data_IF_563445600906
#
_entry.id   IF_563445600906
#
_cell.length_a   1.000
_cell.length_b   1.000
_cell.length_c   1.000
_cell.angle_alpha   90.00
_cell.angle_beta   90.00
_cell.angle_gamma   90.00
#
_symmetry.space_group_name_H-M   'P 1'
#
loop_
_entity.id
_entity.type
_entity.pdbx_description
1 polymer ?
#
# COMPACT_ATOMS: atom_id res chain seq x y z
N UNK A 1 55.55 31.60 20.92
CA UNK A 1 55.15 30.91 19.80
C UNK A 1 54.16 31.59 19.38
N UNK A 2 53.90 31.26 18.13
CA UNK A 2 53.07 32.14 16.89
C UNK A 2 52.45 30.51 16.48
N UNK A 3 51.27 31.09 16.75
CA UNK A 3 50.30 29.60 15.88
C UNK A 3 49.04 30.40 14.98
N UNK A 4 49.57 30.63 13.34
CA UNK A 4 48.22 30.85 13.02
C UNK A 4 47.09 30.36 12.48
N UNK A 5 46.11 30.67 13.20
CA UNK A 5 44.78 29.85 12.62
C UNK A 5 44.54 30.26 10.74
N UNK A 6 44.29 28.65 9.95
CA UNK A 6 43.91 29.56 8.69
C UNK A 6 42.71 29.34 8.82
N UNK A 7 41.84 30.41 8.69
CA UNK A 7 40.18 29.99 8.50
C UNK A 7 40.09 29.98 6.56
N UNK A 8 39.34 29.11 6.21
CA UNK A 8 38.72 28.66 4.58
C UNK A 8 37.39 29.03 4.60
N UNK A 9 37.34 29.91 4.23
CA UNK A 9 35.79 30.64 3.50
C UNK A 9 35.73 29.48 2.25
N UNK A 10 34.47 28.93 2.12
CA UNK A 10 33.71 28.68 1.00
C UNK A 10 33.05 29.34 0.41
N UNK A 11 33.00 29.70 -0.86
CA UNK A 11 32.57 30.50 -1.84
C UNK A 11 31.54 29.52 -2.42
N UNK A 12 29.99 30.35 -2.38
CA UNK A 12 29.59 29.68 -3.41
C UNK A 12 29.29 30.84 -4.54
N UNK A 13 29.09 29.74 -5.52
CA UNK A 13 28.84 30.84 -6.92
C UNK A 13 27.30 30.23 -7.40
N UNK A 14 26.74 31.84 -6.93
CA UNK A 14 25.73 31.90 -8.08
C UNK A 14 25.81 31.90 -9.85
N UNK A 15 24.51 31.43 -9.82
CA UNK A 15 24.56 30.82 -11.42
C UNK A 15 23.27 31.85 -11.54
N UNK A 16 23.26 32.80 -12.23
CA UNK A 16 22.45 33.55 -12.91
C UNK A 16 22.21 34.00 -14.52
N UNK A 17 21.15 33.24 -15.36
CA UNK A 17 20.41 33.35 -16.37
C UNK A 17 19.88 34.37 -16.71
N UNK A 18 19.85 35.00 -17.28
CA UNK A 18 19.19 35.80 -17.98
C UNK A 18 17.92 35.47 -18.67
N UNK A 19 16.68 36.38 -19.10
CA UNK A 19 14.82 35.52 -19.48
C UNK A 19 15.66 35.90 -20.95
N UNK A 20 14.45 34.74 -21.50
CA UNK A 20 14.48 34.75 -22.96
C UNK A 20 12.59 35.27 -23.24
N UNK A 21 12.67 35.84 -23.62
CA UNK A 21 10.92 36.40 -24.45
C UNK A 21 10.10 35.28 -25.35
N UNK A 22 9.08 35.75 -24.80
CA UNK A 22 7.90 35.29 -25.88
C UNK A 22 7.99 34.89 -26.98
N UNK A 23 7.09 33.82 -27.38
CA UNK A 23 7.24 33.45 -28.91
C UNK A 23 5.26 33.19 -29.08
N UNK A 24 4.68 33.47 -29.45
CA UNK A 24 3.64 33.28 -29.76
C UNK A 24 3.72 32.74 -31.18
N UNK A 25 3.10 31.57 -31.74
CA UNK A 25 2.87 31.42 -32.96
C UNK A 25 1.40 30.17 -32.69
N UNK A 26 0.45 30.79 -33.66
CA UNK A 26 -1.06 29.75 -33.66
C UNK A 26 -0.55 28.89 -34.94
N UNK A 27 -0.51 27.37 -34.40
CA UNK A 27 -0.43 26.30 -35.56
C UNK A 27 -0.87 25.19 -35.33
N UNK A 28 -2.25 24.67 -35.76
CA UNK A 28 -2.97 23.33 -35.85
C UNK A 28 -2.48 22.23 -35.51
N UNK A 29 -3.13 21.72 -34.46
CA UNK A 29 -3.33 20.20 -34.68
C UNK A 29 -2.29 19.08 -34.57
N UNK A 30 -1.66 18.33 -33.66
CA UNK A 30 -1.27 16.67 -33.69
C UNK A 30 -1.65 16.27 -32.51
N UNK A 31 -3.49 15.27 -32.07
CA UNK A 31 -3.94 15.04 -30.71
C UNK A 31 -2.66 14.67 -30.09
N UNK A 32 -2.51 15.05 -29.18
CA UNK A 32 -2.24 14.46 -27.93
C UNK A 32 -3.57 13.80 -27.25
N UNK A 33 -3.23 12.08 -27.69
CA UNK A 33 -3.66 11.46 -27.11
C UNK A 33 -3.26 11.33 -25.30
N UNK A 34 -4.08 12.13 -25.36
CA UNK A 34 -4.43 11.71 -23.42
C UNK A 34 -4.64 10.68 -22.92
N UNK A 35 -3.34 10.17 -22.31
CA UNK A 35 -3.09 8.77 -21.98
C UNK A 35 -4.23 8.52 -21.13
N UNK A 36 -5.51 7.41 -21.17
CA UNK A 36 -7.02 7.39 -20.35
C UNK A 36 -5.73 7.03 -19.37
N UNK A 37 -6.93 8.19 -17.89
CA UNK A 37 -6.59 7.88 -16.69
C UNK A 37 -5.76 6.48 -16.02
N UNK A 38 -4.63 6.18 -16.05
CA UNK A 38 -4.43 4.57 -15.70
C UNK A 38 -5.51 4.44 -14.42
N UNK A 39 -6.53 3.17 -15.12
CA UNK A 39 -7.84 2.75 -14.34
C UNK A 39 -7.14 1.80 -13.24
N UNK A 40 -7.23 2.42 -12.04
CA UNK A 40 -6.61 1.58 -11.06
C UNK A 40 -7.04 0.18 -10.82
N UNK A 41 -6.15 -0.75 -10.78
CA UNK A 41 -6.29 -2.32 -10.81
C UNK A 41 -5.68 -2.92 -9.79
N UNK A 42 -6.60 -3.85 -9.06
CA UNK A 42 -5.99 -5.23 -8.22
C UNK A 42 -5.84 -6.76 -8.41
N UNK A 43 -5.01 -6.91 -7.89
CA UNK A 43 -5.00 -8.70 -7.88
C UNK A 43 -6.14 -9.08 -6.87
N UNK A 44 -7.00 -10.02 -7.43
CA UNK A 44 -8.20 -10.47 -7.09
C UNK A 44 -8.10 -11.96 -6.68
N UNK A 45 -8.36 -12.88 -5.62
CA UNK A 45 -8.57 -13.98 -5.74
C UNK A 45 -9.68 -14.58 -4.19
N UNK A 46 -9.80 -15.34 -3.90
CA UNK A 46 -10.77 -15.93 -3.06
C UNK A 46 -10.35 -17.74 -2.61
N UNK A 47 -9.64 -17.68 -1.59
CA UNK A 47 -8.68 -19.06 -1.57
C UNK A 47 -8.78 -19.60 -0.21
N UNK A 48 -8.49 -21.06 0.05
CA UNK A 48 -8.00 -21.34 1.72
C UNK A 48 -6.87 -20.77 2.17
N UNK A 49 -6.07 -20.34 1.44
CA UNK A 49 -4.61 -19.88 2.06
C UNK A 49 -4.19 -19.29 1.23
N UNK A 50 -2.66 -18.41 1.49
CA UNK A 50 -2.48 -17.22 0.65
C UNK A 50 -1.49 -17.69 -0.77
N UNK A 51 -1.06 -19.00 -0.65
CA UNK A 51 -0.62 -19.20 -1.70
C UNK A 51 -1.74 -19.81 -2.95
N UNK A 52 -2.47 -20.72 -2.54
CA UNK A 52 -3.82 -20.49 -3.62
C UNK A 52 -3.92 -18.90 -3.66
N UNK A 53 -4.18 -18.10 -3.21
CA UNK A 53 -4.65 -17.30 -3.48
C UNK A 53 -3.95 -16.16 -4.40
N UNK A 54 -2.55 -16.38 -3.87
CA UNK A 54 -1.28 -15.53 -5.16
C UNK A 54 -1.64 -16.62 -6.14
N UNK A 55 -1.41 -17.86 -6.26
CA UNK A 55 -0.94 -18.71 -7.28
C UNK A 55 -2.07 -18.67 -8.45
N UNK A 56 -3.37 -17.97 -7.58
CA UNK A 56 -4.77 -18.47 -8.65
C UNK A 56 -5.27 -16.77 -8.97
N UNK A 57 -4.22 -15.75 -8.79
CA UNK A 57 -5.23 -14.10 -8.99
C UNK A 57 -5.16 -13.79 -10.05
N UNK A 58 -6.33 -12.90 -10.14
CA UNK A 58 -6.62 -12.39 -12.08
C UNK A 58 -6.62 -10.43 -11.34
N UNK A 59 -5.39 -10.11 -11.81
CA UNK A 59 -5.92 -8.39 -12.10
C UNK A 59 -7.19 -8.09 -12.36
N UNK A 60 -8.06 -7.04 -11.71
CA UNK A 60 -8.98 -6.84 -12.31
C UNK A 60 -9.30 -5.27 -11.96
N UNK A 61 -9.91 -4.56 -13.01
CA UNK A 61 -9.68 -2.96 -13.24
C UNK A 61 -11.07 -2.58 -12.54
N UNK A 62 -10.35 -1.88 -10.95
CA UNK A 62 -11.61 -1.28 -9.94
C UNK A 62 -12.17 -0.38 -10.43
N UNK A 63 -13.45 -0.29 -9.86
CA UNK A 63 -14.42 0.75 -10.01
C UNK A 63 -13.98 1.90 -10.03
N UNK A 64 -14.30 2.95 -10.53
CA UNK A 64 -14.13 4.34 -9.98
C UNK A 64 -13.75 5.00 -8.86
N UNK A 65 -14.75 4.01 -7.70
CA UNK A 65 -14.39 4.61 -6.65
C UNK A 65 -14.03 3.99 -6.03
N UNK A 66 -13.14 2.61 -6.09
CA UNK A 66 -12.20 1.92 -5.39
C UNK A 66 -11.28 2.11 -5.84
N UNK A 67 -10.36 2.60 -4.54
CA UNK A 67 -8.91 3.35 -5.00
C UNK A 67 -8.06 2.84 -4.24
N UNK A 68 -8.37 1.54 -3.66
CA UNK A 68 -7.34 1.15 -3.01
C UNK A 68 -7.66 -0.18 -2.74
N UNK A 69 -6.53 -1.58 -2.57
CA UNK A 69 -6.87 -3.03 -2.32
C UNK A 69 -6.98 -3.21 -1.46
N UNK A 70 -7.55 -4.08 -1.23
CA UNK A 70 -8.01 -5.00 0.65
C UNK A 70 -7.58 -6.30 0.35
N UNK A 71 -7.24 -7.05 1.15
CA UNK A 71 -6.53 -8.46 1.95
C UNK A 71 -7.64 -8.74 3.26
N UNK A 72 -8.45 -9.71 2.87
CA UNK A 72 -8.99 -9.97 4.34
C UNK A 72 -8.57 -11.63 4.75
N UNK A 73 -8.18 -11.66 5.94
CA UNK A 73 -7.44 -12.99 6.65
C UNK A 73 -8.10 -13.35 7.24
N UNK A 74 -8.61 -14.85 7.17
CA UNK A 74 -9.40 -15.48 8.36
C UNK A 74 -8.54 -16.43 9.02
N UNK A 75 -8.53 -16.28 10.27
CA UNK A 75 -7.49 -17.67 10.88
C UNK A 75 -8.71 -18.19 11.82
N UNK A 76 -8.05 -19.62 12.06
CA UNK A 76 -8.80 -20.75 13.30
C UNK A 76 -8.03 -21.92 13.73
N UNK A 77 -7.81 -21.67 15.00
CA UNK A 77 -6.15 -22.47 15.55
C UNK A 77 -5.04 -22.51 14.84
N UNK A 78 -5.05 -20.94 14.83
CA UNK A 78 -3.85 -20.39 14.36
C UNK A 78 -3.23 -20.86 12.83
N UNK A 79 -4.45 -21.32 11.90
CA UNK A 79 -3.90 -21.67 10.53
C UNK A 79 -5.27 -20.67 9.94
N UNK A 80 -4.06 -20.46 8.48
CA UNK A 80 -5.29 -19.37 7.71
C UNK A 80 -6.02 -20.53 6.98
N UNK A 81 -7.51 -20.21 7.12
CA UNK A 81 -8.49 -20.99 5.99
C UNK A 81 -9.33 -20.50 5.54
N UNK A 82 -9.11 -18.76 5.05
CA UNK A 82 -9.53 -18.14 4.32
C UNK A 82 -8.97 -16.57 4.13
N UNK A 83 -8.32 -16.24 2.46
CA UNK A 83 -7.97 -15.61 2.29
C UNK A 83 -8.84 -14.33 1.10
N UNK A 84 -8.73 -13.11 1.05
CA UNK A 84 -9.93 -12.93 -0.16
C UNK A 84 -8.93 -11.53 -0.31
N UNK A 85 -8.33 -11.25 -1.30
CA UNK A 85 -7.87 -9.88 -2.16
C UNK A 85 -8.88 -9.01 -2.93
N UNK A 86 -8.68 -8.13 -3.23
CA UNK A 86 -9.15 -7.34 -4.35
C UNK A 86 -10.09 -5.67 -4.34
N UNK A 87 -10.15 -5.19 -5.10
CA UNK A 87 -10.91 -3.41 -4.52
C UNK A 87 -11.56 -3.33 -3.71
N UNK A 88 -11.67 -2.33 -3.28
CA UNK A 88 -12.01 -1.54 -2.38
C UNK A 88 -12.22 0.13 -2.32
N UNK A 89 -13.17 0.57 -1.68
CA UNK A 89 -13.13 2.03 -2.07
C UNK A 89 -12.16 2.57 -0.24
N UNK A 90 -11.35 3.30 -0.71
CA UNK A 90 -10.59 3.62 0.70
C UNK A 90 -11.04 4.03 2.41
N UNK A 91 -12.46 4.56 2.02
CA UNK A 91 -12.64 4.64 3.30
C UNK A 91 -13.50 3.29 4.00
N UNK A 92 -13.94 2.52 3.00
CA UNK A 92 -14.54 1.10 3.20
C UNK A 92 -13.45 0.15 3.97
N UNK A 93 -12.28 0.19 2.78
CA UNK A 93 -10.79 -0.27 3.50
C UNK A 93 -10.45 -0.02 4.78
N UNK A 94 -10.01 1.58 4.89
CA UNK A 94 -10.46 1.84 6.41
C UNK A 94 -10.76 1.63 7.45
N UNK A 95 -12.18 1.77 7.36
CA UNK A 95 -13.18 1.41 8.34
C UNK A 95 -13.21 -0.50 8.62
N UNK A 96 -13.07 -1.10 7.83
CA UNK A 96 -12.54 -2.51 7.30
C UNK A 96 -11.63 -2.69 8.51
N UNK A 97 -10.75 -2.18 8.71
CA UNK A 97 -9.16 -1.85 8.90
C UNK A 97 -9.00 -2.03 10.50
N UNK A 98 -9.76 -0.48 10.60
CA UNK A 98 -10.16 -0.09 12.14
C UNK A 98 -10.77 -1.18 13.19
N UNK A 99 -11.74 -2.25 12.35
CA UNK A 99 -12.29 -3.50 13.51
C UNK A 99 -11.47 -4.27 13.83
N UNK A 100 -9.78 -4.25 13.12
CA UNK A 100 -8.99 -4.92 13.63
C UNK A 100 -8.44 -4.69 15.14
N UNK A 101 -8.47 -3.38 15.52
CA UNK A 101 -8.18 -2.81 17.05
C UNK A 101 -9.40 -2.28 17.72
N UNK A 102 -10.32 -2.19 17.06
CA UNK A 102 -12.06 -1.53 18.07
C UNK A 102 -12.63 -2.28 18.63
N UNK A 103 -12.40 -1.23 20.01
CA UNK A 103 -13.01 -1.95 21.27
C UNK A 103 -11.83 -2.61 22.28
N UNK A 104 -12.37 -2.94 23.54
CA UNK A 104 -11.52 -3.83 24.21
C UNK A 104 -10.84 -5.21 23.91
N UNK A 105 -10.22 -5.33 23.96
CA UNK A 105 -9.16 -6.87 23.03
C UNK A 105 -10.06 -8.14 22.87
N UNK A 106 -11.32 -8.45 23.34
CA UNK A 106 -12.08 -9.31 23.80
C UNK A 106 -13.13 -9.21 22.12
N UNK A 107 -12.92 -7.83 21.97
CA UNK A 107 -13.30 -7.47 20.93
C UNK A 107 -13.00 -7.43 19.63
N UNK A 108 -12.04 -6.91 19.38
CA UNK A 108 -11.05 -6.71 18.47
C UNK A 108 -10.97 -8.11 17.44
N UNK A 109 -11.32 -7.89 15.71
CA UNK A 109 -11.24 -8.99 15.13
C UNK A 109 -10.07 -9.56 14.44
N UNK A 110 -9.12 -8.83 14.87
CA UNK A 110 -7.42 -9.60 14.66
C UNK A 110 -6.54 -9.86 15.17
N UNK A 111 -6.97 -10.79 15.16
CA UNK A 111 -5.77 -12.06 16.72
C UNK A 111 -5.11 -12.75 16.19
N UNK A 112 -3.88 -12.68 14.89
CA UNK A 112 -3.31 -13.36 14.29
C UNK A 112 -2.64 -14.82 14.95
N UNK A 113 -2.06 -14.48 16.25
CA UNK A 113 -1.52 -15.71 16.67
C UNK A 113 -2.66 -16.71 17.63
N UNK A 114 -3.90 -16.36 17.69
CA UNK A 114 -4.57 -16.82 18.10
C UNK A 114 -4.61 -18.04 17.93
N UNK A 115 -4.63 -19.19 18.67
CA UNK A 115 -4.39 -20.81 18.90
C UNK A 115 -5.94 -21.60 19.16
N UNK A 116 -6.87 -20.94 19.94
CA UNK A 116 -7.51 -21.20 21.01
C UNK A 116 -8.66 -21.19 19.56
N UNK A 117 -8.73 -22.73 20.23
CA UNK A 117 -9.95 -23.71 19.25
C UNK A 117 -12.08 -22.77 18.97
N UNK A 118 -11.60 -22.35 19.25
CA UNK A 118 -13.21 -21.40 19.53
C UNK A 118 -13.10 -19.95 19.14
N UNK A 119 -12.04 -19.26 18.89
CA UNK A 119 -11.88 -17.95 18.33
C UNK A 119 -11.38 -17.65 17.18
N UNK A 120 -12.15 -16.96 16.66
CA UNK A 120 -11.65 -16.76 15.47
C UNK A 120 -10.77 -15.61 15.51
N UNK A 121 -9.98 -15.45 14.06
CA UNK A 121 -9.03 -14.16 13.74
C UNK A 121 -9.78 -13.32 12.37
N UNK A 122 -10.34 -12.32 12.15
CA UNK A 122 -10.35 -11.96 10.87
C UNK A 122 -9.86 -10.42 10.65
N UNK A 123 -8.37 -10.37 10.02
CA UNK A 123 -8.09 -9.54 9.99
C UNK A 123 -7.61 -9.03 8.63
N UNK A 124 -7.95 -7.55 8.40
CA UNK A 124 -7.74 -6.96 6.89
C UNK A 124 -6.88 -5.59 7.39
N UNK A 125 -6.41 -5.30 5.55
CA UNK A 125 -5.37 -4.21 5.78
C UNK A 125 -5.60 -4.01 4.42
N UNK A 126 -5.51 -2.55 3.81
CA UNK A 126 -4.91 -1.50 2.76
C UNK A 126 -3.97 -1.35 2.17
N UNK A 127 -4.06 -1.30 0.58
CA UNK A 127 -2.49 -0.65 0.73
C UNK A 127 -3.47 -0.32 -1.26
N UNK A 128 -2.63 1.15 -1.68
CA UNK A 128 -2.67 2.05 -3.09
C UNK A 128 -1.49 1.94 -3.52
N UNK A 129 -0.73 0.99 -3.45
CA UNK A 129 0.52 1.05 -4.53
C UNK A 129 0.48 -0.04 -5.55
N UNK A 130 -0.69 0.03 -6.30
CA UNK A 130 -1.37 -1.12 -7.70
C UNK A 130 -1.69 -2.36 -7.45
N UNK A 131 -1.57 -2.49 -8.69
CA UNK A 131 -2.45 -4.12 -8.53
C UNK A 131 -1.64 -5.11 -7.65
N UNK A 132 -0.48 -5.26 -7.54
CA UNK A 132 0.44 -6.04 -6.72
C UNK A 132 0.69 -6.10 -4.97
N UNK A 133 0.00 -4.60 -4.89
CA UNK A 133 0.72 -4.07 -3.67
C UNK A 133 -0.06 -4.74 -2.18
N UNK A 134 -1.01 -6.07 -2.28
CA UNK A 134 -1.27 -6.68 -1.45
C UNK A 134 -0.15 -7.58 -1.16
N UNK A 135 0.55 -8.22 -2.40
CA UNK A 135 1.40 -9.36 -2.52
C UNK A 135 2.71 -8.75 -1.82
N UNK A 136 3.52 -7.61 -2.23
CA UNK A 136 4.46 -6.90 -2.15
C UNK A 136 4.44 -6.49 -0.61
N UNK A 137 3.53 -5.47 -0.12
CA UNK A 137 3.31 -5.02 1.23
C UNK A 137 2.98 -5.66 2.23
N UNK A 138 2.41 -7.12 2.15
CA UNK A 138 1.92 -8.13 3.20
C UNK A 138 2.50 -9.35 2.85
N UNK A 139 2.61 -9.83 2.32
CA UNK A 139 2.87 -11.85 2.04
C UNK A 139 3.78 -11.93 1.94
N UNK A 140 5.03 -10.68 0.96
CA UNK A 140 6.73 -10.92 0.86
C UNK A 140 7.05 -10.82 2.50
N UNK A 141 6.35 -9.93 3.41
CA UNK A 141 6.92 -9.80 4.42
C UNK A 141 6.43 -10.39 5.59
N UNK A 142 5.17 -11.28 5.18
CA UNK A 142 4.58 -12.45 6.15
C UNK A 142 4.65 -13.57 6.11
N UNK A 143 4.70 -13.86 5.13
CA UNK A 143 4.74 -15.11 4.72
C UNK A 143 3.35 -16.08 4.57
N UNK A 144 3.35 -17.27 4.49
CA UNK A 144 2.20 -18.16 3.97
C UNK A 144 0.99 -18.15 4.32
N UNK A 145 1.14 -17.61 6.09
CA UNK A 145 0.21 -17.57 7.05
C UNK A 145 -0.12 -15.70 7.36
N UNK A 146 0.55 -15.35 6.53
CA UNK A 146 0.34 -13.75 6.70
C UNK A 146 1.15 -13.54 8.46
N UNK A 147 0.90 -11.86 8.53
CA UNK A 147 1.90 -11.53 9.86
C UNK A 147 0.93 -12.17 11.11
N UNK A 148 1.93 -12.56 11.53
CA UNK A 148 1.93 -13.59 13.29
C UNK A 148 1.54 -11.94 14.06
N UNK A 149 2.65 -10.85 13.72
CA UNK A 149 2.69 -9.96 14.14
C UNK A 149 1.46 -9.16 14.24
N UNK A 150 0.65 -8.77 15.40
CA UNK A 150 -0.24 -8.17 15.17
C UNK A 150 -0.44 -6.61 14.97
N UNK A 151 0.83 -6.21 14.99
CA UNK A 151 0.98 -4.45 14.88
C UNK A 151 0.86 -4.49 12.87
N UNK A 152 1.39 -5.46 12.14
CA UNK A 152 1.69 -5.58 11.07
C UNK A 152 0.08 -5.33 10.35
N UNK A 153 -0.83 -6.05 11.04
CA UNK A 153 -2.85 -5.34 10.71
C UNK A 153 -2.90 -4.58 11.04
N UNK A 154 -2.39 -3.49 12.21
CA UNK A 154 -3.24 -2.52 12.61
C UNK A 154 -2.45 -1.35 11.93
N UNK A 155 -0.87 -1.21 11.66
CA UNK A 155 -0.64 0.04 10.92
C UNK A 155 -1.46 0.01 9.55
N UNK A 156 -1.02 1.20 9.19
CA UNK A 156 -1.90 1.68 8.14
C UNK A 156 -0.86 2.13 6.97
N UNK A 157 -0.87 0.85 6.12
CA UNK A 157 0.14 1.04 4.78
C UNK A 157 -0.87 1.08 3.50
N UNK A 158 -1.76 2.16 3.49
CA UNK A 158 -2.05 3.26 2.60
C UNK A 158 -0.97 4.43 2.33
N UNK A 159 -0.60 4.33 1.44
CA UNK A 159 1.11 5.58 1.20
C UNK A 159 1.99 4.74 1.52
N UNK A 160 2.80 3.99 2.06
CA UNK A 160 3.69 3.87 2.19
C UNK A 160 4.62 3.60 1.16
N UNK A 161 4.81 3.65 -0.32
CA UNK A 161 5.10 3.87 -1.50
C UNK A 161 5.57 5.43 -1.63
N UNK A 162 5.61 6.03 -1.09
CA UNK A 162 5.96 7.56 -1.32
C UNK A 162 7.69 7.70 -1.05
N UNK A 163 7.98 6.18 -0.61
CA UNK A 163 9.89 6.11 -0.59
C UNK A 163 10.94 5.77 -1.87
N UNK A 164 11.14 7.00 -2.45
CA UNK A 164 11.95 7.03 -3.73
C UNK A 164 13.57 5.97 -3.03
N UNK A 165 13.61 4.61 -3.72
CA UNK A 165 14.71 3.99 -3.58
C UNK A 165 15.68 4.71 -4.09
#
# INVERSE_FOLDING_TARGET
>A
MKIFALLSAVVYGQTTDPPTTVGTTAGTTAGTTAEPPSAFACKTCVASNVNDCLGNATVVECQENETTCEVTMRKRRGGTYFVQMGCKALDACLNNMNNNAKGPWKQQECKPYNNIKFQNSVCRQCCDGGADCVETNFFNAAGTDGSQNRQNWINDFVTQDDQPL
#
